data_IF_708404863875
#
_entry.id   IF_708404863875
#
_cell.length_a   1.000
_cell.length_b   1.000
_cell.length_c   1.000
_cell.angle_alpha   90.00
_cell.angle_beta   90.00
_cell.angle_gamma   90.00
#
_symmetry.space_group_name_H-M   'P 1'
#
loop_
_entity.id
_entity.type
_entity.pdbx_description
1 polymer ?
#
# COMPACT_ATOMS: atom_id res chain seq x y z
N UNK A 1 -61.06 11.16 -7.08
CA UNK A 1 -60.13 10.08 -7.49
C UNK A 1 -58.80 9.28 -6.52
N UNK A 2 -58.43 8.58 -6.15
CA UNK A 2 -57.32 8.07 -5.61
C UNK A 2 -56.39 7.82 -6.15
N UNK A 3 -55.45 8.86 -6.58
CA UNK A 3 -54.34 8.11 -7.37
C UNK A 3 -52.90 7.79 -7.05
N UNK A 4 -52.23 6.97 -7.41
CA UNK A 4 -50.95 6.15 -6.89
C UNK A 4 -49.86 7.66 -6.13
N UNK A 5 -50.14 8.33 -7.10
CA UNK A 5 -49.14 9.60 -6.93
C UNK A 5 -49.75 10.27 -5.40
N UNK A 6 -50.99 9.84 -5.31
CA UNK A 6 -51.90 10.76 -3.99
C UNK A 6 -51.46 9.94 -3.31
N UNK A 7 -51.28 8.65 -3.00
CA UNK A 7 -50.91 7.75 -1.88
C UNK A 7 -49.76 7.77 -2.02
N UNK A 8 -48.55 8.09 -2.47
CA UNK A 8 -47.27 7.88 -2.61
C UNK A 8 -46.71 9.27 -2.14
N UNK A 9 -47.49 10.17 -2.52
CA UNK A 9 -47.13 11.76 -1.75
C UNK A 9 -47.45 11.61 0.05
N UNK A 10 -48.95 11.15 0.24
CA UNK A 10 -49.04 10.95 1.74
C UNK A 10 -48.04 10.26 2.87
N UNK A 11 -48.09 8.97 1.94
CA UNK A 11 -46.97 7.90 2.50
C UNK A 11 -45.95 8.83 2.83
N UNK A 12 -45.46 9.02 2.01
CA UNK A 12 -44.00 10.16 2.13
C UNK A 12 -44.12 10.99 3.17
N UNK A 13 -44.74 12.17 2.89
CA UNK A 13 -45.21 13.23 4.38
C UNK A 13 -45.27 12.50 5.61
N UNK A 14 -46.05 11.04 5.47
CA UNK A 14 -45.69 10.14 7.08
C UNK A 14 -44.14 9.97 7.72
N UNK A 15 -43.58 9.57 6.21
CA UNK A 15 -42.07 9.08 6.63
C UNK A 15 -41.06 10.02 6.72
N UNK A 16 -41.28 11.20 6.44
CA UNK A 16 -40.55 12.29 6.34
C UNK A 16 -39.67 12.29 7.70
N UNK A 17 -40.87 12.79 9.00
CA UNK A 17 -40.27 13.03 10.16
C UNK A 17 -40.07 11.59 11.24
N UNK A 18 -40.03 10.03 10.41
CA UNK A 18 -39.71 9.30 11.73
C UNK A 18 -38.50 9.22 10.66
N UNK A 19 -37.97 9.20 9.21
CA UNK A 19 -36.78 9.52 8.47
C UNK A 19 -35.47 10.72 8.72
N UNK A 20 -36.00 11.27 9.24
CA UNK A 20 -35.23 12.32 9.67
C UNK A 20 -34.72 11.94 11.11
N UNK A 21 -35.59 11.79 12.00
CA UNK A 21 -35.66 11.10 13.52
C UNK A 21 -34.37 9.85 13.62
N UNK A 22 -34.40 9.44 12.89
CA UNK A 22 -33.48 7.89 12.52
C UNK A 22 -32.78 8.73 12.05
N UNK A 23 -32.45 9.47 10.97
CA UNK A 23 -31.11 10.18 10.54
C UNK A 23 -30.86 10.82 11.46
N UNK A 24 -30.67 11.73 12.15
CA UNK A 24 -30.65 12.51 13.38
C UNK A 24 -30.12 11.69 14.13
N UNK A 25 -30.62 10.49 14.94
CA UNK A 25 -30.18 9.79 15.58
C UNK A 25 -29.15 8.73 15.14
N UNK A 26 -28.78 8.08 14.15
CA UNK A 26 -27.96 7.82 13.69
C UNK A 26 -26.83 8.37 13.47
N UNK A 27 -26.80 10.05 12.88
CA UNK A 27 -25.82 11.06 12.78
C UNK A 27 -25.02 11.40 14.20
N UNK A 28 -26.27 11.51 14.84
CA UNK A 28 -25.57 12.20 16.44
C UNK A 28 -24.93 10.86 17.10
N UNK A 29 -24.78 9.28 16.62
CA UNK A 29 -23.44 8.29 17.32
C UNK A 29 -22.37 8.19 16.79
N UNK A 30 -22.16 9.49 15.12
CA UNK A 30 -21.02 9.32 14.62
C UNK A 30 -20.00 10.17 15.06
N UNK A 31 -18.57 9.95 14.37
CA UNK A 31 -17.76 11.02 14.57
C UNK A 31 -17.73 12.50 14.18
N UNK A 32 -17.82 13.44 14.48
CA UNK A 32 -17.84 14.73 14.41
C UNK A 32 -17.22 15.32 12.89
N UNK A 33 -15.99 14.60 13.01
CA UNK A 33 -14.95 15.09 11.60
C UNK A 33 -15.57 14.22 10.78
N UNK A 34 -15.45 12.78 10.69
CA UNK A 34 -16.13 12.16 9.74
C UNK A 34 -17.62 12.89 8.90
N UNK A 35 -18.73 13.56 9.96
CA UNK A 35 -19.78 13.55 9.25
C UNK A 35 -19.37 15.03 8.80
N UNK A 36 -18.14 16.00 9.10
CA UNK A 36 -18.04 17.00 8.42
C UNK A 36 -17.34 16.69 6.63
N UNK A 37 -16.61 15.32 6.45
CA UNK A 37 -16.05 15.07 5.70
C UNK A 37 -17.09 14.43 4.78
N UNK A 38 -18.11 13.88 5.03
CA UNK A 38 -19.10 13.21 4.51
C UNK A 38 -20.24 14.74 3.71
N UNK A 39 -20.71 15.51 4.57
CA UNK A 39 -21.06 16.52 3.93
C UNK A 39 -19.93 17.34 3.06
N UNK A 40 -19.00 17.73 3.33
CA UNK A 40 -18.35 18.29 2.15
C UNK A 40 -18.25 17.07 0.86
N UNK A 41 -18.13 16.16 1.12
CA UNK A 41 -18.29 15.40 -0.49
C UNK A 41 -19.75 15.44 -0.97
N UNK A 42 -20.94 15.12 0.22
CA UNK A 42 -21.85 15.47 -0.83
C UNK A 42 -22.33 17.13 -1.13
N UNK A 43 -21.50 17.92 -1.00
CA UNK A 43 -21.62 19.41 -1.56
C UNK A 43 -20.65 19.47 -2.51
N UNK A 44 -19.33 18.83 -2.91
CA UNK A 44 -18.53 18.53 -4.15
C UNK A 44 -18.95 18.03 -5.11
N UNK A 45 -18.67 18.91 -6.01
CA UNK A 45 -18.75 18.21 -7.61
C UNK A 45 -17.70 17.14 -8.06
N UNK A 46 -17.90 16.36 -8.85
CA UNK A 46 -17.58 15.01 -9.06
C UNK A 46 -15.83 15.32 -9.45
N UNK A 47 -15.62 16.65 -9.97
CA UNK A 47 -14.18 17.00 -10.27
C UNK A 47 -13.41 17.11 -9.07
N UNK A 48 -14.05 17.91 -8.12
CA UNK A 48 -13.29 18.16 -6.58
C UNK A 48 -13.24 17.10 -5.92
N UNK A 49 -14.25 16.16 -5.69
CA UNK A 49 -14.09 14.86 -5.00
C UNK A 49 -13.21 14.18 -5.45
N UNK A 50 -12.39 14.02 -7.14
CA UNK A 50 -11.76 13.03 -7.72
C UNK A 50 -10.22 14.02 -7.16
N UNK A 51 -10.29 15.44 -7.21
CA UNK A 51 -8.82 15.89 -7.25
C UNK A 51 -8.90 15.71 -5.55
N UNK A 52 -9.61 15.97 -4.71
CA UNK A 52 -9.49 15.28 -3.31
C UNK A 52 -8.89 14.34 -3.13
N UNK A 53 -9.52 12.75 -3.96
CA UNK A 53 -9.01 11.69 -3.39
C UNK A 53 -7.73 11.80 -3.95
N UNK A 54 -7.78 12.06 -4.98
CA UNK A 54 -5.81 11.90 -5.39
C UNK A 54 -5.17 12.61 -4.41
N UNK A 55 -5.76 13.63 -3.79
CA UNK A 55 -4.57 13.91 -2.98
C UNK A 55 -4.27 13.40 -1.54
N UNK A 56 -5.39 12.74 -0.80
CA UNK A 56 -5.33 12.10 0.20
C UNK A 56 -4.38 10.58 -0.32
N UNK A 57 -4.33 10.11 -1.33
CA UNK A 57 -3.85 9.27 -1.43
C UNK A 57 -2.43 9.26 -1.43
N UNK A 58 -1.88 10.73 -2.47
CA UNK A 58 -0.53 11.22 -2.61
C UNK A 58 -0.01 11.32 -1.06
N UNK A 59 -0.79 12.32 -0.62
CA UNK A 59 -0.61 12.51 0.96
C UNK A 59 -0.26 11.31 1.94
N UNK A 60 -1.35 10.05 1.79
CA UNK A 60 -0.82 8.94 2.48
C UNK A 60 0.85 8.21 2.06
N UNK A 61 0.45 7.59 0.82
CA UNK A 61 1.96 7.72 -0.16
C UNK A 61 3.04 8.18 0.20
N UNK A 62 2.90 9.64 0.37
CA UNK A 62 4.18 10.16 1.13
C UNK A 62 4.38 10.18 2.64
N UNK A 63 3.21 9.84 3.27
CA UNK A 63 3.40 9.28 4.62
C UNK A 63 4.18 8.00 4.85
N UNK A 64 3.86 6.77 3.79
CA UNK A 64 4.51 5.78 3.89
C UNK A 64 5.97 6.22 3.52
N UNK A 65 6.22 6.49 2.51
CA UNK A 65 7.66 7.01 2.18
C UNK A 65 8.35 7.46 3.28
N UNK A 66 7.91 8.30 3.64
CA UNK A 66 8.62 8.90 4.48
C UNK A 66 8.81 7.72 5.99
N UNK A 67 7.77 7.21 6.49
CA UNK A 67 8.05 6.14 7.30
C UNK A 67 9.07 5.70 6.86
N UNK A 68 8.89 5.07 5.52
CA UNK A 68 10.17 3.79 5.16
C UNK A 68 11.06 4.33 5.60
N UNK A 69 11.32 5.77 4.70
CA UNK A 69 13.08 6.22 4.78
C UNK A 69 13.98 6.23 6.18
N UNK A 70 12.86 7.04 7.23
CA UNK A 70 12.82 6.91 8.50
C UNK A 70 13.62 6.02 9.17
N UNK A 71 12.57 4.78 8.80
CA UNK A 71 13.36 2.91 9.37
C UNK A 71 14.32 2.71 8.68
N UNK A 72 14.45 3.27 7.43
CA UNK A 72 15.63 2.51 6.85
C UNK A 72 17.11 3.81 7.54
N UNK A 73 17.04 4.32 7.90
CA UNK A 73 17.83 6.04 8.21
C UNK A 73 18.44 4.72 9.61
N UNK A 74 17.28 4.51 10.58
CA UNK A 74 17.30 3.69 11.82
C UNK A 74 18.55 3.06 11.60
N UNK A 75 18.31 1.91 10.54
CA UNK A 75 19.18 0.70 10.39
C UNK A 75 20.64 0.83 10.41
N UNK A 76 21.08 1.77 10.02
CA UNK A 76 22.09 3.00 9.63
C UNK A 76 23.26 1.90 9.07
N UNK A 77 22.74 0.86 7.59
CA UNK A 77 23.07 -0.07 7.46
C UNK A 77 24.69 -0.38 6.50
N UNK A 78 25.64 -0.75 6.86
CA UNK A 78 26.75 -0.81 6.79
C UNK A 78 26.69 -2.97 5.94
N UNK A 79 28.36 -2.48 5.56
CA UNK A 79 28.68 -4.32 5.37
C UNK A 79 28.25 -5.36 5.96
N UNK A 80 28.79 -4.95 7.31
CA UNK A 80 29.15 -5.79 8.73
C UNK A 80 27.12 -6.40 8.88
N UNK A 81 26.77 -4.87 9.31
CA UNK A 81 25.30 -5.69 9.27
C UNK A 81 24.48 -6.22 8.45
N UNK A 82 24.90 -6.05 6.79
CA UNK A 82 24.55 -6.75 5.68
C UNK A 82 24.69 -8.54 6.18
N UNK A 83 26.04 -8.63 6.30
CA UNK A 83 26.70 -9.56 6.85
C UNK A 83 26.07 -10.88 7.51
N UNK A 84 25.70 -9.93 8.59
CA UNK A 84 24.71 -10.67 9.90
C UNK A 84 23.43 -10.88 8.89
N UNK A 85 22.89 -10.04 8.64
CA UNK A 85 21.70 -10.61 8.39
C UNK A 85 21.74 -11.92 7.40
N UNK A 86 22.68 -11.74 6.39
CA UNK A 86 22.37 -12.83 5.52
C UNK A 86 23.28 -14.26 6.01
N UNK A 87 23.81 -13.96 7.57
CA UNK A 87 24.27 -15.24 8.16
C UNK A 87 23.21 -15.98 9.09
N UNK A 88 22.23 -14.65 9.53
CA UNK A 88 20.77 -15.26 10.12
C UNK A 88 19.78 -15.68 9.40
N UNK A 89 19.91 -14.70 8.02
CA UNK A 89 18.75 -15.32 7.42
C UNK A 89 18.90 -16.34 5.82
N UNK A 90 20.14 -17.19 5.90
CA UNK A 90 20.52 -17.70 4.66
C UNK A 90 19.58 -19.01 4.24
N UNK A 91 19.79 -19.46 5.66
CA UNK A 91 18.51 -20.93 5.47
C UNK A 91 17.49 -21.28 5.97
N UNK A 92 16.82 -20.05 5.98
CA UNK A 92 15.17 -19.82 6.50
C UNK A 92 14.20 -21.06 5.48
N UNK A 93 14.21 -21.85 5.85
CA UNK A 93 12.78 -22.48 4.93
C UNK A 93 11.25 -22.26 5.51
N UNK A 94 10.44 -22.45 4.98
CA UNK A 94 8.62 -22.41 5.17
C UNK A 94 8.73 -23.15 6.73
N UNK A 95 8.92 -24.00 6.88
CA UNK A 95 8.88 -25.06 8.40
C UNK A 95 9.30 -24.18 9.15
N UNK A 96 10.34 -23.84 9.03
CA UNK A 96 11.49 -22.89 10.25
C UNK A 96 10.37 -21.70 10.44
N UNK A 97 9.69 -20.84 9.35
CA UNK A 97 8.97 -19.64 9.77
C UNK A 97 7.26 -20.08 10.40
N UNK A 98 6.95 -21.52 10.06
CA UNK A 98 5.79 -22.34 10.25
C UNK A 98 6.02 -22.39 12.13
N UNK A 99 7.45 -23.32 12.70
CA UNK A 99 7.97 -23.71 13.49
C UNK A 99 7.85 -22.60 14.51
N UNK A 100 8.97 -21.58 13.81
CA UNK A 100 8.98 -20.33 14.96
C UNK A 100 7.81 -18.98 15.12
N UNK A 101 6.42 -19.89 14.40
CA UNK A 101 4.94 -18.99 14.66
C UNK A 101 5.24 -17.76 14.05
N UNK A 102 6.41 -17.37 12.69
CA UNK A 102 6.22 -16.11 11.72
C UNK A 102 4.88 -16.39 10.73
N UNK A 103 4.84 -17.67 10.55
CA UNK A 103 4.26 -17.98 9.63
C UNK A 103 2.12 -18.51 9.58
N UNK A 104 1.69 -19.35 9.43
CA UNK A 104 0.59 -20.13 9.90
C UNK A 104 0.82 -21.31 8.99
N UNK A 105 0.24 -22.36 9.25
CA UNK A 105 0.54 -23.52 8.85
C UNK A 105 -0.24 -23.66 7.50
N UNK A 106 -1.59 -23.51 7.65
CA UNK A 106 -2.41 -22.89 6.40
C UNK A 106 -2.07 -21.71 5.22
N UNK A 107 -1.12 -21.28 5.66
CA UNK A 107 -0.46 -19.82 4.41
C UNK A 107 -0.19 -21.18 2.90
N UNK A 108 -0.52 -19.94 2.10
CA UNK A 108 -0.76 -20.73 0.54
C UNK A 108 0.68 -21.20 0.34
N UNK A 109 0.98 -22.12 -0.30
CA UNK A 109 2.76 -22.67 -0.82
C UNK A 109 3.03 -22.01 -1.87
N UNK A 110 4.41 -21.87 -2.34
CA UNK A 110 5.05 -21.33 -2.97
C UNK A 110 4.21 -21.20 -4.42
N UNK A 111 3.80 -20.65 -5.47
CA UNK A 111 3.65 -20.41 -6.63
C UNK A 111 2.01 -20.56 -6.52
N UNK A 112 1.43 -20.77 -5.24
CA UNK A 112 -0.06 -20.07 -5.24
C UNK A 112 -0.04 -19.20 -5.11
N UNK A 113 -1.65 -18.78 -4.24
CA UNK A 113 -2.01 -17.18 -3.73
C UNK A 113 -1.05 -16.75 -3.43
N UNK A 114 -1.31 -15.36 -2.90
CA UNK A 114 -0.62 -14.23 -2.28
C UNK A 114 -0.74 -15.06 -1.05
N UNK A 115 0.55 -14.54 -0.28
CA UNK A 115 0.43 -14.47 1.67
C UNK A 115 -0.50 -13.41 2.01
N UNK A 116 -1.28 -13.46 1.93
CA UNK A 116 -1.96 -11.88 3.11
C UNK A 116 -1.69 -11.75 4.58
N UNK A 117 -2.21 -10.55 4.87
CA UNK A 117 -1.95 -10.43 6.30
C UNK A 117 -1.54 -11.49 6.66
N UNK A 118 -3.26 -12.00 6.72
CA UNK A 118 -4.01 -12.84 7.08
C UNK A 118 -3.46 -14.49 7.99
N UNK A 119 -2.87 -14.65 7.13
CA UNK A 119 -1.54 -15.77 7.09
C UNK A 119 -0.07 -15.04 7.81
N UNK A 120 -0.08 -14.44 7.99
CA UNK A 120 1.37 -14.17 9.06
C UNK A 120 0.89 -13.62 10.80
N UNK A 121 1.59 -13.52 11.74
CA UNK A 121 1.64 -13.00 12.54
C UNK A 121 2.66 -11.30 12.92
N UNK A 122 1.55 -10.80 13.81
CA UNK A 122 2.74 -9.83 13.95
C UNK A 122 4.05 -9.83 13.95
N UNK A 123 4.70 -10.75 14.46
CA UNK A 123 6.49 -10.79 14.65
C UNK A 123 6.62 -11.49 12.55
N UNK A 124 5.59 -11.96 12.24
CA UNK A 124 6.45 -12.41 10.61
C UNK A 124 5.83 -11.45 9.79
N UNK A 125 4.94 -9.99 10.12
CA UNK A 125 4.64 -9.14 9.28
C UNK A 125 5.97 -8.22 9.70
N UNK A 126 6.60 -8.26 10.81
CA UNK A 126 7.64 -7.24 11.29
C UNK A 126 8.81 -7.98 10.26
N UNK A 127 9.57 -9.41 10.13
CA UNK A 127 10.10 -9.82 9.29
C UNK A 127 10.26 -9.48 8.16
N UNK A 128 8.77 -9.62 7.65
CA UNK A 128 8.92 -9.61 6.25
C UNK A 128 8.74 -7.60 5.99
N UNK A 129 8.33 -7.09 6.58
CA UNK A 129 8.59 -5.17 6.90
C UNK A 129 10.40 -4.98 6.59
N UNK A 130 10.71 -5.71 7.86
CA UNK A 130 12.50 -5.66 8.11
C UNK A 130 12.96 -6.38 6.45
N UNK A 131 12.60 -7.22 5.98
CA UNK A 131 13.45 -7.89 4.94
C UNK A 131 13.07 -6.96 3.88
N UNK A 132 12.20 -6.16 3.74
CA UNK A 132 11.24 -5.29 2.61
C UNK A 132 12.71 -4.15 3.06
N UNK A 133 12.77 -3.57 4.15
CA UNK A 133 13.33 -2.63 4.38
C UNK A 133 15.22 -2.33 3.94
N UNK A 134 15.48 -3.67 4.55
CA UNK A 134 16.70 -4.35 4.11
C UNK A 134 16.88 -3.85 2.50
N UNK A 135 15.96 -4.94 1.93
CA UNK A 135 16.42 -4.40 0.40
C UNK A 135 15.92 -3.44 -0.20
N UNK A 136 15.31 -2.69 0.24
CA UNK A 136 15.43 -1.23 -0.52
C UNK A 136 16.46 -0.64 0.07
N UNK A 137 16.99 -0.54 1.20
CA UNK A 137 17.86 -0.32 1.77
C UNK A 137 19.23 -0.02 1.09
N UNK A 138 19.30 -1.84 0.59
CA UNK A 138 20.66 -2.53 -0.40
C UNK A 138 20.43 -1.64 -1.97
N UNK A 139 19.12 -1.47 -2.54
CA UNK A 139 18.99 -1.17 -3.80
C UNK A 139 18.68 0.51 -3.90
N UNK A 140 18.56 0.89 -3.02
CA UNK A 140 18.54 2.78 -3.10
C UNK A 140 19.08 3.51 -2.26
N UNK A 141 19.49 2.71 -0.63
CA UNK A 141 20.09 3.58 0.04
C UNK A 141 21.67 4.12 -0.15
N UNK A 142 21.56 5.73 0.40
CA UNK A 142 22.74 6.42 0.23
C UNK A 142 22.90 6.98 2.05
N UNK A 143 24.00 7.59 1.30
CA UNK A 143 24.34 8.66 2.61
C UNK A 143 23.32 9.12 3.60
N UNK A 144 22.47 9.68 2.85
CA UNK A 144 21.16 10.89 3.20
C UNK A 144 19.90 9.78 4.09
N UNK A 145 19.89 8.33 3.70
CA UNK A 145 19.50 7.42 4.48
C UNK A 145 20.47 6.55 5.72
N UNK A 146 21.94 7.08 5.98
CA UNK A 146 22.65 6.57 6.72
C UNK A 146 23.00 5.08 5.92
N UNK A 147 23.11 5.15 4.77
CA UNK A 147 23.32 3.47 4.12
C UNK A 147 25.14 3.80 3.62
N UNK A 148 25.55 3.21 3.85
CA UNK A 148 27.01 3.16 3.66
C UNK A 148 27.80 1.52 3.23
N UNK A 149 27.48 1.62 1.83
CA UNK A 149 28.71 0.84 0.82
C UNK A 149 29.39 0.92 -0.10
N UNK A 150 30.62 0.68 -0.09
CA UNK A 150 31.49 0.64 -1.37
C UNK A 150 31.07 0.34 -2.76
N UNK A 151 29.98 1.33 -3.11
CA UNK A 151 29.13 0.82 -4.74
C UNK A 151 30.01 1.17 -5.54
N UNK A 152 30.99 0.15 -6.45
CA UNK A 152 32.09 0.29 -7.47
C UNK A 152 31.27 -0.35 -8.86
N UNK A 153 30.31 -0.43 -8.90
CA UNK A 153 29.70 -1.56 -10.05
C UNK A 153 28.46 -0.79 -9.67
N UNK A 154 27.67 -0.95 -11.33
CA UNK A 154 26.38 -1.15 -11.78
C UNK A 154 26.42 -2.90 -12.13
N UNK A 155 25.05 -2.96 -11.96
CA UNK A 155 24.46 -4.49 -12.33
C UNK A 155 23.00 -3.99 -12.49
N UNK A 156 22.49 -4.83 -13.41
CA UNK A 156 21.07 -5.03 -13.33
C UNK A 156 20.57 -6.33 -12.65
N UNK A 157 19.63 -6.26 -12.12
CA UNK A 157 18.64 -7.12 -11.22
C UNK A 157 17.06 -7.15 -12.09
N UNK A 158 16.98 -8.44 -12.56
CA UNK A 158 15.79 -8.58 -13.23
C UNK A 158 14.92 -9.40 -12.51
N UNK A 159 13.34 -9.31 -12.35
CA UNK A 159 12.86 -9.97 -11.67
C UNK A 159 11.35 -10.34 -12.21
N UNK A 160 11.33 -11.57 -12.47
CA UNK A 160 9.71 -12.08 -12.84
C UNK A 160 9.09 -12.60 -12.03
N UNK A 161 7.87 -11.64 -12.20
CA UNK A 161 6.66 -11.66 -11.01
C UNK A 161 5.48 -11.71 -11.76
N UNK A 162 4.16 -12.45 -11.13
CA UNK A 162 3.59 -12.48 -11.86
C UNK A 162 2.62 -11.24 -11.31
N UNK A 163 1.58 -10.61 -12.16
CA UNK A 163 1.22 -9.63 -12.23
C UNK A 163 -0.10 -9.25 -11.29
N UNK A 164 -0.46 -9.80 -10.47
CA UNK A 164 -1.15 -10.80 -9.11
C UNK A 164 -0.74 -10.31 -7.97
N UNK A 165 0.81 -10.64 -8.08
CA UNK A 165 1.45 -10.75 -7.00
C UNK A 165 2.09 -9.06 -6.97
N UNK A 166 2.43 -8.19 -8.09
CA UNK A 166 3.34 -7.10 -8.23
C UNK A 166 3.21 -6.17 -7.52
N UNK A 167 2.39 -6.21 -6.44
CA UNK A 167 1.62 -5.27 -5.22
C UNK A 167 2.57 -5.64 -4.26
N UNK A 168 3.16 -6.44 -4.15
CA UNK A 168 4.59 -7.09 -2.80
C UNK A 168 5.55 -6.25 -3.28
N UNK A 169 5.67 -5.60 -4.30
CA UNK A 169 7.07 -5.10 -4.69
C UNK A 169 6.78 -3.97 -4.96
N UNK A 170 5.64 -3.35 -4.07
CA UNK A 170 5.53 -1.81 -4.22
C UNK A 170 6.25 -1.02 -3.48
N UNK A 171 7.05 -1.08 -2.91
CA UNK A 171 7.78 -0.55 -1.90
C UNK A 171 9.49 -0.63 -2.68
N UNK A 172 9.53 -0.69 -3.88
CA UNK A 172 10.76 0.02 -5.00
C UNK A 172 10.39 0.96 -5.25
N UNK A 173 11.13 2.03 -5.74
CA UNK A 173 10.91 3.52 -6.19
C UNK A 173 10.53 3.32 -7.74
N UNK A 174 9.66 3.32 -7.77
CA UNK A 174 9.28 3.59 -9.72
C UNK A 174 9.35 2.20 -10.18
N UNK A 175 8.12 1.43 -9.97
CA UNK A 175 8.41 -0.04 -10.49
C UNK A 175 7.71 -0.20 -11.88
N UNK A 176 8.26 0.07 -12.91
CA UNK A 176 7.43 -0.06 -14.26
C UNK A 176 7.59 -1.39 -14.53
N UNK A 177 6.00 -1.55 -15.04
CA UNK A 177 5.26 -3.19 -15.48
C UNK A 177 5.92 -2.94 -16.58
N UNK A 178 6.61 -3.53 -17.42
CA UNK A 178 6.49 -3.60 -18.79
C UNK A 178 5.95 -4.53 -19.12
N UNK A 179 4.86 -4.30 -19.68
CA UNK A 179 4.00 -5.24 -20.66
C UNK A 179 4.41 -5.13 -22.06
N UNK A 180 4.43 -6.07 -22.76
CA UNK A 180 4.91 -6.75 -24.24
C UNK A 180 4.78 -5.79 -25.27
N UNK A 181 3.58 -4.81 -24.95
CA UNK A 181 2.77 -3.87 -26.08
C UNK A 181 3.32 -2.34 -25.48
N UNK A 182 4.42 -1.63 -25.73
CA UNK A 182 4.48 0.10 -25.43
C UNK A 182 3.64 0.63 -24.56
N UNK A 183 4.58 1.32 -23.70
CA UNK A 183 4.74 2.34 -22.89
C UNK A 183 3.05 2.29 -22.12
N UNK A 184 3.65 2.30 -20.78
CA UNK A 184 2.73 2.47 -19.79
C UNK A 184 3.10 3.49 -18.76
N UNK A 185 1.73 3.87 -18.34
CA UNK A 185 1.79 5.23 -17.31
C UNK A 185 1.63 4.69 -15.94
N UNK A 186 2.31 5.23 -15.36
CA UNK A 186 2.55 4.90 -13.96
C UNK A 186 0.80 4.97 -13.32
N UNK A 187 0.15 3.87 -12.46
CA UNK A 187 -1.25 3.77 -12.41
C UNK A 187 -1.36 5.01 -11.01
N UNK A 188 -0.17 5.53 -10.22
CA UNK A 188 -0.76 6.09 -9.42
C UNK A 188 0.05 8.03 -9.70
N UNK A 189 0.55 7.94 -11.15
CA UNK A 189 1.19 8.88 -11.55
C UNK A 189 2.06 9.88 -10.74
N UNK A 190 2.73 9.24 -10.18
CA UNK A 190 4.32 9.79 -9.03
C UNK A 190 5.33 9.67 -10.29
N UNK A 191 5.36 9.20 -11.28
CA UNK A 191 6.70 9.23 -11.56
C UNK A 191 6.72 10.37 -12.49
N UNK A 192 7.07 11.28 -12.28
CA UNK A 192 7.72 12.38 -13.27
C UNK A 192 8.56 11.69 -14.09
N UNK A 193 8.18 11.11 -15.17
CA UNK A 193 9.19 10.42 -16.39
C UNK A 193 10.24 11.41 -17.14
N UNK A 194 10.54 12.98 -16.64
CA UNK A 194 11.13 13.64 -17.58
C UNK A 194 12.68 13.48 -16.65
N UNK A 195 12.97 12.83 -15.22
CA UNK A 195 14.00 12.76 -15.33
C UNK A 195 14.79 12.04 -14.02
N UNK A 196 13.84 10.88 -14.26
CA UNK A 196 14.40 9.72 -13.28
C UNK A 196 14.74 8.53 -14.20
N UNK A 197 16.36 7.93 -13.88
CA UNK A 197 16.89 7.16 -14.23
C UNK A 197 15.77 5.85 -14.37
N UNK A 198 15.25 5.36 -15.59
CA UNK A 198 14.22 4.18 -15.36
C UNK A 198 15.01 3.08 -15.30
N UNK A 199 14.45 2.01 -14.41
CA UNK A 199 14.68 0.69 -13.56
C UNK A 199 13.71 0.04 -14.57
N UNK A 200 14.33 -0.63 -15.32
CA UNK A 200 13.78 -1.77 -16.94
C UNK A 200 13.67 -2.86 -16.41
N UNK A 201 12.72 -4.09 -16.00
CA UNK A 201 12.71 -5.19 -15.70
C UNK A 201 12.00 -6.05 -16.96
N UNK A 202 12.82 -6.76 -17.68
CA UNK A 202 12.03 -7.39 -18.88
C UNK A 202 11.90 -9.57 -18.39
N UNK A 203 11.05 -9.41 -18.78
CA UNK A 203 10.96 -11.09 -18.87
C UNK A 203 11.17 -12.68 -18.23
#
# INVERSE_FOLDING_TARGET
>A
MTNIETIVRQINREFVPQFEEKLRAYLAKQDKEWLIEQIVRLSLDVHSLHEMDRKHLKEEENIRRLQRANRVKEMKLDSDKLMAFISEYRKITREQLIEEKLLKADAPLKGKELIIEEFRTIEGEQLLQFSKDMLFGLLFGDEDLNIHFDRNQRELLSLNVPRYKSATLNFMKASTEISGLGTWQDPNGAANDMHADNIIIES
#
